data_IF_119055943655
#
_entry.id   IF_119055943655
#
_cell.length_a   1.000
_cell.length_b   1.000
_cell.length_c   1.000
_cell.angle_alpha   90.00
_cell.angle_beta   90.00
_cell.angle_gamma   90.00
#
_symmetry.space_group_name_H-M   'P 1'
#
loop_
_entity.id
_entity.type
_entity.pdbx_description
1 polymer ?
#
# COMPACT_ATOMS: atom_id res chain seq x y z
N UNK A 1 12.16 2.73 8.85
CA UNK A 1 12.46 4.08 8.56
C UNK A 1 10.44 4.21 8.27
N UNK A 2 9.85 5.32 8.79
CA UNK A 2 8.31 5.74 8.72
C UNK A 2 8.52 6.75 7.48
N UNK A 3 7.26 6.46 7.40
CA UNK A 3 6.53 7.57 6.56
C UNK A 3 6.83 8.89 7.11
N UNK A 4 6.51 9.81 8.21
CA UNK A 4 6.96 10.35 8.93
C UNK A 4 8.37 11.27 8.90
N UNK A 5 9.95 10.08 8.46
CA UNK A 5 10.71 10.51 8.65
C UNK A 5 11.40 11.35 7.44
N UNK A 6 10.63 10.98 6.35
CA UNK A 6 11.35 11.71 4.86
C UNK A 6 9.47 12.63 4.16
N UNK A 7 8.35 12.54 4.78
CA UNK A 7 7.34 13.05 4.35
C UNK A 7 6.37 14.25 5.33
N UNK A 8 6.05 15.50 4.78
CA UNK A 8 5.06 15.78 5.58
C UNK A 8 3.41 15.72 5.34
N UNK A 9 3.51 14.46 4.44
CA UNK A 9 2.10 13.81 4.21
C UNK A 9 2.02 12.76 4.80
N UNK A 10 1.45 12.12 6.06
CA UNK A 10 1.93 10.63 6.74
C UNK A 10 0.50 10.21 7.07
N UNK A 11 -0.33 10.74 6.15
CA UNK A 11 -1.96 9.36 6.85
C UNK A 11 -2.72 10.17 5.16
N UNK A 12 -3.59 8.53 5.42
CA UNK A 12 -4.09 8.72 4.23
C UNK A 12 -5.50 9.60 4.31
N UNK A 13 -6.06 10.32 5.33
CA UNK A 13 -7.04 11.29 5.34
C UNK A 13 -6.62 12.82 5.06
N UNK A 14 -5.02 13.11 5.07
CA UNK A 14 -4.53 14.15 4.79
C UNK A 14 -3.93 14.17 3.09
N UNK A 15 -4.08 13.02 2.61
CA UNK A 15 -3.95 13.09 1.44
C UNK A 15 -4.87 13.28 0.50
N UNK A 16 -6.51 12.56 1.02
CA UNK A 16 -7.43 12.66 0.15
C UNK A 16 -7.31 13.98 0.18
N UNK A 17 -7.87 14.87 1.95
CA UNK A 17 -8.38 16.64 2.19
C UNK A 17 -7.65 17.03 1.16
N UNK A 18 -6.02 16.94 0.59
CA UNK A 18 -5.47 17.59 -0.22
C UNK A 18 -5.67 17.37 -1.72
N UNK A 19 -6.38 16.16 -1.75
CA UNK A 19 -6.93 16.01 -3.31
C UNK A 19 -8.15 16.68 -3.54
N UNK A 20 -9.30 17.19 -2.54
CA UNK A 20 -10.61 17.39 -2.81
C UNK A 20 -9.53 19.12 -2.52
N UNK A 21 -8.95 19.42 -1.82
CA UNK A 21 -8.61 21.19 -1.69
C UNK A 21 -7.65 21.67 -2.93
N UNK A 22 -7.14 20.77 -3.40
CA UNK A 22 -6.29 20.89 -4.45
C UNK A 22 -6.65 20.93 -6.43
N UNK A 23 -8.25 19.90 -6.12
CA UNK A 23 -8.09 19.92 -7.36
C UNK A 23 -9.59 19.25 -7.12
N UNK A 24 -10.59 20.00 -7.15
CA UNK A 24 -11.75 19.63 -5.71
C UNK A 24 -13.28 19.59 -7.32
N UNK A 25 -13.00 19.41 -8.44
CA UNK A 25 -13.88 19.47 -9.38
C UNK A 25 -13.44 18.01 -10.32
N UNK A 26 -12.01 17.83 -9.75
CA UNK A 26 -11.34 16.23 -10.58
C UNK A 26 -10.99 16.39 -11.82
N UNK A 27 -10.25 17.68 -12.51
CA UNK A 27 -10.70 17.64 -13.64
C UNK A 27 -8.75 17.49 -13.95
N UNK A 28 -7.80 17.98 -12.94
CA UNK A 28 -6.31 17.72 -12.96
C UNK A 28 -5.69 15.74 -12.60
N UNK A 29 -7.07 15.08 -12.25
CA UNK A 29 -6.94 13.43 -11.91
C UNK A 29 -6.12 13.23 -11.03
N UNK A 30 -6.17 14.24 -10.22
CA UNK A 30 -5.20 14.12 -8.62
C UNK A 30 -5.64 13.23 -7.98
N UNK A 31 -5.19 12.02 -7.12
CA UNK A 31 -5.59 11.25 -6.86
C UNK A 31 -4.52 11.04 -4.91
N UNK A 32 -4.55 9.28 -4.89
CA UNK A 32 -3.41 8.95 -3.92
C UNK A 32 -3.08 7.61 -3.94
N UNK A 33 -2.25 7.40 -4.56
CA UNK A 33 -1.44 5.98 -4.23
C UNK A 33 -1.16 5.27 -2.71
N UNK A 34 -2.51 4.24 -3.13
CA UNK A 34 -2.16 4.17 -1.31
C UNK A 34 -1.18 2.33 -1.77
N UNK A 35 -0.06 2.74 -0.94
CA UNK A 35 0.73 1.97 -0.15
C UNK A 35 0.02 1.24 1.40
N UNK A 36 0.00 0.14 1.12
CA UNK A 36 -0.18 -1.14 2.32
C UNK A 36 0.50 -1.08 3.54
N UNK A 37 1.94 -0.72 3.39
CA UNK A 37 2.67 -0.21 4.29
C UNK A 37 2.50 0.75 4.87
N UNK A 38 2.65 2.13 4.21
CA UNK A 38 2.21 3.34 4.87
C UNK A 38 0.98 3.56 5.96
N UNK A 39 0.15 2.57 5.02
CA UNK A 39 -1.24 2.58 5.71
C UNK A 39 -1.63 2.16 6.84
N UNK A 40 -0.94 0.35 6.97
CA UNK A 40 -1.10 -0.29 7.75
C UNK A 40 -0.43 -0.34 8.91
N UNK A 41 -1.37 0.11 10.18
CA UNK A 41 -0.93 0.27 11.66
C UNK A 41 -0.95 -1.12 12.16
N UNK A 42 1.05 -1.40 12.33
CA UNK A 42 1.04 -2.35 13.23
C UNK A 42 0.37 -2.29 14.85
N UNK A 43 -0.18 -2.96 16.33
CA UNK A 43 -0.60 -2.69 16.78
C UNK A 43 -0.22 -1.54 18.13
N UNK A 44 0.13 -0.82 17.85
CA UNK A 44 1.05 0.48 18.20
C UNK A 44 0.99 1.53 18.41
N UNK A 45 0.60 2.16 17.27
CA UNK A 45 0.75 3.68 16.67
C UNK A 45 -0.44 4.34 15.65
N UNK A 46 -1.31 4.88 15.86
CA UNK A 46 -2.01 5.56 15.78
C UNK A 46 -2.38 6.31 14.31
N UNK A 47 -3.62 6.33 13.69
CA UNK A 47 -3.92 7.07 12.58
C UNK A 47 -4.44 6.51 11.42
N UNK A 48 -5.22 5.16 11.20
CA UNK A 48 -6.45 5.12 9.73
C UNK A 48 -7.53 5.28 10.24
N UNK A 49 -8.02 6.49 10.41
CA UNK A 49 -9.54 6.66 10.03
C UNK A 49 -10.55 5.65 9.75
N UNK A 50 -11.20 4.97 10.82
CA UNK A 50 -12.39 3.76 9.86
C UNK A 50 -13.09 4.54 8.91
N UNK A 51 -13.63 5.54 8.43
CA UNK A 51 -13.67 5.99 7.66
C UNK A 51 -12.81 6.18 6.14
N UNK A 52 -11.66 6.44 6.05
CA UNK A 52 -10.96 6.40 4.89
C UNK A 52 -11.07 4.92 4.38
N UNK A 53 -11.34 3.73 5.20
CA UNK A 53 -11.41 2.32 4.09
C UNK A 53 -12.43 2.38 3.43
N UNK A 54 -13.44 3.47 3.01
CA UNK A 54 -14.56 3.10 1.80
C UNK A 54 -13.76 4.04 0.62
N UNK A 55 -13.44 2.65 -0.35
CA UNK A 55 -13.11 3.95 -1.59
C UNK A 55 -13.94 5.29 -2.07
N UNK A 56 -12.47 6.14 -1.83
CA UNK A 56 -12.60 7.60 -2.19
C UNK A 56 -12.40 7.58 -4.05
N UNK A 57 -13.21 7.84 -4.64
CA UNK A 57 -13.09 7.98 -5.79
C UNK A 57 -11.60 8.64 -6.44
N UNK A 58 -11.12 9.06 -5.56
CA UNK A 58 -9.37 9.76 -5.61
C UNK A 58 -8.43 8.34 -5.30
N UNK A 59 -8.74 7.53 -5.17
CA UNK A 59 -7.62 6.26 -4.87
C UNK A 59 -7.40 5.87 -6.28
N UNK A 60 -6.34 5.73 -6.82
CA UNK A 60 -5.41 5.63 -7.88
C UNK A 60 -4.86 4.10 -8.33
N UNK A 61 -4.16 3.63 -7.12
CA UNK A 61 -3.33 2.51 -7.09
C UNK A 61 -3.33 2.08 -5.91
N UNK A 62 -3.30 0.99 -5.79
CA UNK A 62 -2.71 0.32 -4.68
C UNK A 62 -1.20 -0.78 -4.76
N UNK A 63 -0.35 -0.20 -3.95
CA UNK A 63 0.99 -0.85 -3.58
C UNK A 63 0.73 -2.04 -2.12
N UNK A 64 1.68 -3.09 -2.60
CA UNK A 64 1.80 -3.98 -2.16
C UNK A 64 2.91 -4.29 -1.39
N UNK A 65 3.31 -4.30 -0.19
CA UNK A 65 4.98 -4.29 0.28
C UNK A 65 5.06 -5.79 0.91
N UNK A 66 6.41 -5.93 0.74
CA UNK A 66 7.00 -7.59 1.46
C UNK A 66 7.06 -6.35 3.30
N UNK A 67 6.58 -6.90 3.86
CA UNK A 67 6.80 -6.37 5.35
C UNK A 67 6.97 -7.77 6.29
N UNK A 68 8.18 -7.72 6.85
CA UNK A 68 8.08 -8.74 8.59
C UNK A 68 7.06 -8.37 8.96
N UNK A 69 6.18 -9.36 9.39
CA UNK A 69 5.49 -9.50 10.62
C UNK A 69 5.44 -9.11 12.28
N UNK A 70 6.48 -9.20 12.22
CA UNK A 70 6.71 -9.17 13.85
C UNK A 70 7.45 -7.90 14.60
N UNK A 71 8.19 -6.82 13.19
CA UNK A 71 8.50 -5.54 14.01
C UNK A 71 8.09 -4.78 13.49
N UNK A 72 6.64 -4.97 12.72
CA UNK A 72 6.06 -3.56 12.19
C UNK A 72 6.62 -2.28 11.47
N UNK A 73 8.10 -3.05 10.91
CA UNK A 73 9.01 -2.50 10.07
C UNK A 73 9.31 -2.85 9.25
N UNK A 74 9.55 -2.42 8.25
CA UNK A 74 10.21 -2.86 6.49
C UNK A 74 11.94 -3.23 7.65
N UNK A 75 12.00 -4.73 8.25
CA UNK A 75 13.45 -5.11 8.42
C UNK A 75 13.66 -5.32 7.16
N UNK A 76 14.80 -5.33 6.34
CA UNK A 76 15.38 -5.60 5.27
C UNK A 76 15.34 -7.15 5.30
N UNK A 77 15.11 -7.56 5.73
CA UNK A 77 15.07 -9.27 6.04
C UNK A 77 13.57 -9.68 5.96
N UNK A 78 12.89 -9.34 4.95
CA UNK A 78 11.54 -9.84 4.97
C UNK A 78 11.44 -10.80 3.96
N UNK A 79 10.95 -12.24 3.52
CA UNK A 79 11.13 -12.94 2.95
C UNK A 79 9.81 -13.38 2.49
N UNK A 80 8.57 -13.11 2.92
CA UNK A 80 7.22 -13.11 2.75
C UNK A 80 6.99 -11.87 1.45
N UNK A 81 6.66 -12.47 0.42
CA UNK A 81 6.30 -11.45 -0.65
C UNK A 81 4.65 -11.69 -0.67
N UNK A 82 4.00 -10.52 -0.36
CA UNK A 82 2.62 -10.19 0.14
C UNK A 82 2.11 -11.01 1.11
N UNK A 83 2.23 -10.16 2.40
CA UNK A 83 1.89 -11.59 3.55
C UNK A 83 -0.21 -11.18 3.73
N UNK A 84 -0.39 -12.58 4.76
CA UNK A 84 -1.77 -12.24 6.07
C UNK A 84 -2.38 -10.89 5.71
N UNK A 85 -1.59 -10.14 6.13
CA UNK A 85 -2.02 -8.38 5.96
C UNK A 85 -2.74 -7.93 5.01
N UNK A 86 -2.28 -8.85 3.82
CA UNK A 86 -2.91 -7.78 2.38
C UNK A 86 -4.36 -8.74 2.36
N UNK A 87 -4.76 -9.69 2.81
CA UNK A 87 -6.17 -10.33 2.99
C UNK A 87 -7.40 -8.69 3.83
N UNK A 88 -6.42 -8.07 4.38
CA UNK A 88 -7.01 -7.39 5.30
C UNK A 88 -7.63 -6.30 3.97
N UNK A 89 -6.56 -5.89 3.15
CA UNK A 89 -7.08 -4.66 1.96
C UNK A 89 -7.38 -5.24 0.49
N UNK A 90 -7.67 -6.95 0.48
CA UNK A 90 -8.18 -7.34 -0.73
C UNK A 90 -9.11 -7.00 -0.88
N UNK A 91 -10.17 -6.76 0.53
CA UNK A 91 -11.68 -6.50 0.77
C UNK A 91 -11.58 -4.95 -0.08
N UNK A 92 -10.89 -3.59 0.02
CA UNK A 92 -10.84 -2.50 -0.80
C UNK A 92 -11.16 -2.95 -1.73
N UNK A 93 -9.82 -3.38 -2.32
CA UNK A 93 -9.57 -3.64 -3.94
C UNK A 93 -10.83 -3.93 -4.37
N UNK A 94 -12.10 -5.13 -3.74
CA UNK A 94 -13.06 -5.45 -4.50
C UNK A 94 -14.45 -4.55 -4.27
N UNK A 95 -14.09 -3.14 -4.15
CA UNK A 95 -15.21 -1.94 -3.51
C UNK A 95 -15.53 -2.11 -5.17
N UNK A 96 -16.72 -1.76 -5.63
CA UNK A 96 -17.40 -1.20 -6.70
C UNK A 96 -16.30 -0.03 -7.08
N UNK A 97 -16.16 0.11 -8.09
CA UNK A 97 -15.66 1.46 -8.64
C UNK A 97 -14.41 1.94 -8.40
N UNK A 98 -13.36 1.14 -7.84
CA UNK A 98 -12.03 0.95 -8.09
C UNK A 98 -11.39 0.08 -9.47
N UNK A 99 -10.74 0.51 -10.37
CA UNK A 99 -10.03 0.07 -11.43
C UNK A 99 -8.60 0.78 -11.26
N UNK A 100 -7.82 1.11 -10.32
CA UNK A 100 -6.42 1.33 -10.36
C UNK A 100 -5.70 0.48 -10.32
N UNK A 101 -4.53 0.32 -10.84
CA UNK A 101 -3.11 -0.78 -11.02
C UNK A 101 -3.38 -1.65 -9.54
N UNK A 102 -2.64 -2.66 -9.66
CA UNK A 102 -1.89 -3.48 -8.00
C UNK A 102 -0.71 -3.37 -8.65
N UNK A 103 0.04 -2.82 -7.82
CA UNK A 103 1.43 -3.11 -7.91
C UNK A 103 2.15 -3.71 -6.70
N UNK A 104 3.21 -4.30 -6.59
CA UNK A 104 4.13 -4.86 -5.53
C UNK A 104 5.45 -4.38 -5.64
N UNK A 105 5.77 -3.77 -4.66
CA UNK A 105 7.03 -2.75 -4.07
C UNK A 105 7.80 -3.53 -3.11
N UNK A 106 8.79 -4.05 -3.23
CA UNK A 106 9.56 -4.98 -2.50
C UNK A 106 11.14 -4.04 -2.66
N UNK A 107 11.14 -3.35 -1.03
CA UNK A 107 12.26 -3.50 -0.72
C UNK A 107 13.23 -4.23 0.67
N UNK A 108 13.73 -4.62 -0.16
CA UNK A 108 14.52 -6.10 0.58
C UNK A 108 15.94 -6.75 0.52
N UNK A 109 16.71 -6.43 1.35
CA UNK A 109 18.02 -6.63 0.59
C UNK A 109 18.26 -8.46 0.41
N UNK A 110 17.11 -8.70 0.84
CA UNK A 110 17.15 -10.55 0.94
C UNK A 110 16.54 -11.20 -0.77
N UNK A 111 15.48 -10.01 -1.08
CA UNK A 111 15.11 -10.61 -2.54
C UNK A 111 15.72 -9.96 -3.17
N UNK A 112 16.58 -8.63 -3.21
CA UNK A 112 17.44 -8.47 -4.19
C UNK A 112 18.56 -9.13 -4.42
N UNK A 113 19.07 -10.21 -3.39
CA UNK A 113 19.96 -11.30 -3.32
C UNK A 113 19.53 -12.66 -4.68
N UNK A 114 18.47 -12.43 -5.05
CA UNK A 114 17.73 -13.35 -5.52
C UNK A 114 17.67 -13.44 -6.57
N UNK A 115 18.11 -14.51 -7.79
CA UNK A 115 17.49 -14.56 -9.37
C UNK A 115 16.09 -13.53 -9.51
N UNK A 116 16.19 -12.86 -10.66
CA UNK A 116 15.25 -11.56 -10.99
C UNK A 116 13.89 -12.25 -11.90
N UNK A 117 14.18 -13.44 -12.01
CA UNK A 117 13.45 -14.39 -12.57
C UNK A 117 11.96 -14.89 -11.91
N UNK A 118 13.13 -15.81 -11.08
CA UNK A 118 12.07 -16.41 -10.01
C UNK A 118 11.82 -14.64 -8.86
N UNK A 119 12.11 -14.13 -8.38
CA UNK A 119 11.64 -13.12 -8.22
C UNK A 119 10.19 -12.21 -8.60
N UNK A 120 10.23 -12.31 -10.28
CA UNK A 120 9.14 -12.15 -11.06
C UNK A 120 7.84 -13.01 -10.81
N UNK A 121 8.30 -14.48 -10.59
CA UNK A 121 7.49 -15.82 -11.36
C UNK A 121 6.83 -15.53 -9.76
N UNK A 122 7.47 -15.42 -8.73
CA UNK A 122 6.87 -15.49 -7.37
C UNK A 122 5.88 -14.06 -7.78
N UNK A 123 6.64 -13.17 -7.71
CA UNK A 123 5.48 -11.81 -7.95
C UNK A 123 4.35 -11.79 -8.45
N UNK A 124 4.08 -12.42 -9.95
CA UNK A 124 2.69 -12.98 -10.47
C UNK A 124 2.08 -14.09 -9.34
N UNK A 125 2.74 -14.75 -9.14
CA UNK A 125 2.04 -15.81 -8.31
C UNK A 125 1.34 -15.20 -7.05
N UNK A 126 1.87 -14.47 -6.47
CA UNK A 126 1.42 -13.68 -5.35
C UNK A 126 0.48 -12.44 -5.57
N UNK A 127 0.22 -11.90 -6.26
CA UNK A 127 -0.34 -11.13 -6.75
C UNK A 127 -1.66 -11.60 -7.32
N UNK A 128 -1.50 -12.95 -8.30
CA UNK A 128 -2.81 -13.74 -8.98
C UNK A 128 -3.45 -14.61 -7.82
N UNK A 129 -2.74 -14.75 -6.40
CA UNK A 129 -3.29 -16.03 -5.82
C UNK A 129 -4.33 -14.79 -4.86
N UNK A 130 -4.12 -13.15 -4.48
CA UNK A 130 -4.80 -12.59 -3.82
C UNK A 130 -5.77 -11.51 -4.44
N UNK A 131 -5.77 -11.43 -5.23
CA UNK A 131 -6.16 -10.10 -6.49
C UNK A 131 -7.24 -10.56 -7.51
#
# INVERSE_FOLDING_TARGET
MTAADRSCLCTLRQALDWCDELDPDGEFGLGVAVDVYHVWVGSGARQSDPACRKTHPRVSCFRLVSTDHRSGQMTGECREMASSIFRQFVGWLKTPGFNGAIELEIFSPYWWQKDINSTLDISVDRIAHYC
#
